data_IF_819075442244
#
_entry.id   IF_819075442244
#
_cell.length_a   1.000
_cell.length_b   1.000
_cell.length_c   1.000
_cell.angle_alpha   90.00
_cell.angle_beta   90.00
_cell.angle_gamma   90.00
#
_symmetry.space_group_name_H-M   'P 1'
#
loop_
_entity.id
_entity.type
_entity.pdbx_description
1 polymer ?
#
# COMPACT_ATOMS: atom_id res chain seq x y z
N UNK A 1 8.20 1.42 -11.18
CA UNK A 1 8.14 1.44 -9.70
C UNK A 1 6.33 1.68 -9.44
N UNK A 2 5.29 2.59 -10.67
CA UNK A 2 4.59 2.52 -10.76
C UNK A 2 3.54 1.17 -10.98
N UNK A 3 4.38 -0.06 -11.78
CA UNK A 3 3.56 -1.59 -11.41
C UNK A 3 3.73 -2.29 -10.05
N UNK A 4 5.04 -2.03 -9.36
CA UNK A 4 4.73 -2.77 -7.95
C UNK A 4 4.53 -2.01 -7.01
N UNK A 5 3.79 -0.78 -7.40
CA UNK A 5 2.74 -0.27 -6.68
C UNK A 5 1.75 -0.42 -6.51
N UNK A 6 1.01 -0.34 -8.15
CA UNK A 6 -0.02 -1.14 -8.61
C UNK A 6 -0.34 -2.77 -7.92
N UNK A 7 0.59 -3.63 -7.82
CA UNK A 7 0.57 -4.28 -7.36
C UNK A 7 0.31 -4.90 -5.82
N UNK A 8 1.11 -3.75 -5.24
CA UNK A 8 0.94 -3.92 -3.67
C UNK A 8 -0.75 -3.45 -3.25
N UNK A 9 -1.03 -2.56 -3.91
CA UNK A 9 -2.61 -2.33 -4.35
C UNK A 9 -3.87 -3.43 -4.42
N UNK A 10 -3.29 -4.10 -5.48
CA UNK A 10 -4.47 -4.88 -6.08
C UNK A 10 -4.07 -6.10 -5.07
N UNK A 11 -2.80 -6.77 -4.13
CA UNK A 11 -2.34 -7.89 -3.44
C UNK A 11 -3.42 -7.40 -1.97
N UNK A 12 -3.16 -5.98 -1.83
CA UNK A 12 -4.42 -5.83 -0.18
C UNK A 12 -5.32 -5.52 -0.63
N UNK A 13 -5.94 -5.45 -1.62
CA UNK A 13 -7.43 -5.71 -1.82
C UNK A 13 -8.02 -7.17 -2.06
N UNK A 14 -7.43 -8.05 -2.43
CA UNK A 14 -7.15 -9.68 -1.95
C UNK A 14 -7.46 -9.78 -1.30
N UNK A 15 -6.17 -9.23 0.01
CA UNK A 15 -6.53 -9.39 1.46
C UNK A 15 -7.20 -9.34 2.04
N UNK A 16 -8.04 -8.03 1.65
CA UNK A 16 -9.48 -7.79 2.20
C UNK A 16 -10.60 -8.45 1.86
N UNK A 17 -10.67 -9.22 0.67
CA UNK A 17 -11.60 -10.45 0.06
C UNK A 17 -11.39 -12.01 0.88
N UNK A 18 -10.47 -11.89 1.13
CA UNK A 18 -9.94 -13.22 1.93
C UNK A 18 -10.35 -13.13 3.48
N UNK A 19 -10.23 -11.81 3.92
CA UNK A 19 -10.66 -11.36 5.36
C UNK A 19 -12.50 -11.42 5.53
N UNK A 20 -12.87 -11.48 4.31
CA UNK A 20 -14.24 -10.82 4.72
C UNK A 20 -14.80 -12.46 4.74
N UNK A 21 -14.24 -13.45 3.56
CA UNK A 21 -14.53 -14.68 3.81
C UNK A 21 -14.41 -15.03 4.90
N UNK A 22 -13.28 -15.12 5.65
CA UNK A 22 -13.13 -16.03 6.97
C UNK A 22 -13.85 -15.37 8.35
N UNK A 23 -13.77 -13.75 8.04
CA UNK A 23 -15.52 -13.39 8.99
C UNK A 23 -16.66 -14.26 8.86
N UNK A 24 -17.02 -14.28 7.42
CA UNK A 24 -18.32 -15.09 6.87
C UNK A 24 -17.90 -16.92 7.65
N UNK A 25 -17.18 -17.37 7.24
CA UNK A 25 -16.74 -18.75 7.86
C UNK A 25 -16.61 -18.78 9.51
N UNK A 26 -15.94 -17.50 10.24
CA UNK A 26 -15.85 -17.60 11.82
C UNK A 26 -17.12 -17.31 12.54
N UNK A 27 -18.34 -16.57 11.55
CA UNK A 27 -19.63 -16.49 12.30
C UNK A 27 -20.21 -17.43 11.99
N UNK A 28 -20.40 -18.66 10.78
CA UNK A 28 -21.01 -19.92 10.71
C UNK A 28 -20.54 -20.89 11.82
N UNK A 29 -19.16 -20.81 12.09
CA UNK A 29 -18.52 -21.26 12.92
C UNK A 29 -19.21 -21.33 14.37
N UNK A 30 -19.49 -20.06 14.57
CA UNK A 30 -20.13 -19.52 16.39
C UNK A 30 -21.34 -19.91 16.21
N UNK A 31 -22.20 -19.71 14.83
CA UNK A 31 -23.47 -20.47 14.85
C UNK A 31 -23.46 -21.67 14.85
N UNK A 32 -22.42 -22.71 14.48
CA UNK A 32 -22.52 -24.52 14.46
C UNK A 32 -22.19 -24.87 16.24
N UNK A 33 -20.95 -23.71 16.64
CA UNK A 33 -20.48 -23.98 18.01
C UNK A 33 -22.21 -24.00 18.84
N UNK A 34 -22.99 -22.64 18.80
CA UNK A 34 -24.35 -22.41 19.44
C UNK A 34 -25.25 -23.64 19.43
N UNK A 35 -25.04 -24.21 18.11
CA UNK A 35 -26.33 -25.42 18.03
C UNK A 35 -25.63 -26.47 18.71
N UNK A 36 -24.38 -26.77 18.60
CA UNK A 36 -23.79 -27.74 19.18
C UNK A 36 -24.11 -27.48 20.97
N UNK A 37 -23.80 -26.55 21.76
CA UNK A 37 -24.19 -26.11 22.83
C UNK A 37 -25.83 -26.38 23.52
N UNK A 38 -26.50 -25.95 22.58
CA UNK A 38 -28.14 -26.40 21.99
C UNK A 38 -28.63 -28.19 22.60
N UNK A 39 -27.76 -28.95 21.46
CA UNK A 39 -28.02 -30.27 21.68
C UNK A 39 -26.76 -30.54 22.65
N UNK A 40 -25.85 -30.22 23.05
CA UNK A 40 -25.42 -30.82 24.47
C UNK A 40 -26.11 -30.74 25.59
N UNK A 41 -27.03 -29.54 25.99
CA UNK A 41 -27.79 -29.44 27.02
C UNK A 41 -29.07 -30.19 26.30
N UNK A 42 -29.46 -30.23 25.35
CA UNK A 42 -30.61 -31.50 25.23
C UNK A 42 -30.61 -33.20 25.77
N UNK A 43 -29.31 -33.07 25.41
CA UNK A 43 -28.61 -34.76 25.64
C UNK A 43 -28.34 -34.62 27.46
N UNK A 44 -28.79 -33.66 28.30
CA UNK A 44 -28.03 -33.81 29.79
C UNK A 44 -27.00 -33.93 30.32
N UNK A 45 -26.48 -35.37 30.75
CA UNK A 45 -25.84 -35.51 31.49
C UNK A 45 -24.97 -36.25 30.45
N UNK A 46 -25.22 -37.00 29.23
CA UNK A 46 -23.98 -37.18 28.34
C UNK A 46 -23.91 -35.77 27.50
N UNK A 47 -24.18 -35.38 27.28
CA UNK A 47 -23.75 -34.24 26.98
C UNK A 47 -22.68 -33.24 26.97
N UNK A 48 -22.16 -33.09 28.19
CA UNK A 48 -21.21 -32.30 29.00
C UNK A 48 -19.79 -32.37 28.56
N UNK A 49 -19.50 -33.54 28.06
CA UNK A 49 -18.01 -33.15 26.93
C UNK A 49 -18.21 -32.46 25.82
N UNK A 50 -19.39 -32.83 24.96
CA UNK A 50 -19.87 -32.06 24.04
C UNK A 50 -20.09 -30.35 24.01
N UNK A 51 -20.70 -29.96 25.22
CA UNK A 51 -20.85 -28.72 25.42
C UNK A 51 -18.97 -27.66 25.60
N UNK A 52 -18.64 -28.42 26.61
CA UNK A 52 -16.86 -28.02 26.38
C UNK A 52 -16.45 -27.83 25.06
N UNK A 53 -16.68 -28.78 24.51
CA UNK A 53 -16.21 -28.60 22.77
C UNK A 53 -16.48 -27.40 22.11
N UNK A 54 -17.89 -27.62 22.08
CA UNK A 54 -19.03 -26.29 21.60
C UNK A 54 -18.61 -24.68 21.83
N UNK A 55 -18.28 -24.76 23.62
CA UNK A 55 -17.74 -23.09 23.88
C UNK A 55 -16.54 -23.19 23.47
N UNK A 56 -15.84 -24.18 23.13
CA UNK A 56 -14.14 -23.79 23.11
C UNK A 56 -14.14 -23.58 21.50
N UNK A 57 -15.02 -24.23 20.30
CA UNK A 57 -15.27 -23.73 18.93
C UNK A 57 -15.63 -22.46 19.07
N UNK A 58 -16.64 -21.71 19.94
CA UNK A 58 -17.47 -20.36 19.82
C UNK A 58 -16.04 -19.45 20.27
N UNK A 59 -15.07 -19.54 21.30
CA UNK A 59 -14.28 -19.02 21.53
C UNK A 59 -12.71 -19.15 20.14
N UNK A 60 -12.35 -19.98 19.98
CA UNK A 60 -11.76 -20.05 18.58
C UNK A 60 -12.55 -18.98 17.60
N UNK A 61 -13.99 -19.32 17.14
CA UNK A 61 -14.60 -18.41 16.24
C UNK A 61 -14.60 -16.61 16.65
N UNK A 62 -15.11 -16.58 17.89
CA UNK A 62 -14.96 -15.10 17.93
C UNK A 62 -12.93 -14.72 18.08
N UNK A 63 -12.24 -15.45 18.46
CA UNK A 63 -10.78 -14.76 18.03
C UNK A 63 -10.05 -14.97 16.99
N UNK A 64 -10.97 -15.80 16.16
CA UNK A 64 -10.65 -15.80 14.74
C UNK A 64 -11.34 -14.21 13.73
N UNK A 65 -12.55 -14.16 14.61
CA UNK A 65 -13.07 -12.64 14.05
C UNK A 65 -12.60 -11.33 14.40
N UNK A 66 -11.93 -11.41 15.60
CA UNK A 66 -11.47 -10.41 16.35
C UNK A 66 -9.83 -10.23 15.64
N UNK A 67 -9.32 -11.09 15.21
CA UNK A 67 -7.81 -11.20 14.47
C UNK A 67 -8.24 -10.88 13.14
N UNK A 68 -8.78 -11.29 12.32
CA UNK A 68 -9.54 -10.93 10.84
C UNK A 68 -9.71 -9.42 10.79
N UNK A 69 -10.43 -8.44 11.67
CA UNK A 69 -10.96 -7.43 12.26
C UNK A 69 -9.39 -6.92 11.77
N UNK A 70 -8.46 -6.82 13.31
CA UNK A 70 -7.39 -6.63 13.31
C UNK A 70 -6.19 -6.53 12.14
N UNK A 71 -6.22 -7.68 11.00
CA UNK A 71 -5.35 -7.60 9.97
C UNK A 71 -6.43 -7.10 9.09
N UNK A 72 -7.78 -7.22 8.67
CA UNK A 72 -8.61 -5.61 7.86
C UNK A 72 -8.01 -4.33 8.22
N UNK A 73 -7.86 -3.89 9.61
CA UNK A 73 -6.76 -2.33 9.58
C UNK A 73 -5.92 -2.65 9.19
N UNK A 74 -4.86 -3.09 9.35
CA UNK A 74 -3.86 -2.99 8.69
C UNK A 74 -3.69 -3.20 7.57
N UNK A 75 -4.10 -4.17 7.18
CA UNK A 75 -4.16 -4.37 5.43
C UNK A 75 -4.95 -2.15 4.79
N UNK A 76 -6.10 -2.27 5.25
CA UNK A 76 -6.19 -0.94 5.02
C UNK A 76 -5.03 0.29 5.00
N UNK A 77 -4.34 0.13 6.04
CA UNK A 77 -3.66 1.47 6.85
C UNK A 77 -2.15 1.20 5.88
N UNK A 78 -2.27 0.12 4.75
CA UNK A 78 -0.69 -0.46 4.00
C UNK A 78 -1.64 0.20 2.92
N UNK A 79 -2.69 0.43 2.14
CA UNK A 79 -3.40 0.67 0.98
C UNK A 79 -3.31 2.23 0.56
N UNK A 80 -4.15 3.26 2.38
CA UNK A 80 -3.68 4.12 2.40
C UNK A 80 -2.33 4.85 2.29
N UNK A 81 -1.32 3.85 2.50
CA UNK A 81 0.14 4.10 2.65
C UNK A 81 0.72 4.09 1.35
N UNK A 82 0.21 3.20 0.46
CA UNK A 82 0.64 3.21 -1.07
C UNK A 82 -0.09 4.36 -1.73
N UNK A 83 -1.35 4.77 -1.26
CA UNK A 83 -1.69 5.89 -2.19
C UNK A 83 -1.11 7.04 -1.88
N UNK A 84 -0.65 7.39 -0.56
CA UNK A 84 0.01 8.33 -0.28
C UNK A 84 1.17 8.57 -0.93
N UNK A 85 2.05 7.34 -1.11
CA UNK A 85 3.49 7.08 -2.02
C UNK A 85 3.26 7.23 -3.30
N UNK A 86 1.60 6.69 -3.95
CA UNK A 86 2.04 7.10 -5.84
C UNK A 86 1.72 9.23 -5.94
N UNK A 87 0.90 9.80 -4.82
CA UNK A 87 0.64 10.94 -5.17
C UNK A 87 2.09 11.20 -4.77
N UNK A 88 3.02 11.04 -3.41
CA UNK A 88 4.67 11.59 -3.57
C UNK A 88 5.46 11.49 -4.66
N UNK A 89 4.99 10.31 -5.10
CA UNK A 89 5.77 10.32 -6.72
C UNK A 89 5.53 10.56 -8.17
N UNK A 90 4.28 11.25 -7.86
CA UNK A 90 3.66 12.17 -9.32
C UNK A 90 4.20 13.65 -9.10
N UNK A 91 4.49 14.20 -7.47
CA UNK A 91 4.85 14.93 -7.17
C UNK A 91 6.69 15.21 -7.19
N UNK A 92 7.27 14.49 -7.55
CA UNK A 92 8.77 13.99 -8.01
C UNK A 92 8.53 13.77 -9.29
N UNK A 93 8.04 13.17 -10.14
CA UNK A 93 8.00 13.54 -11.52
C UNK A 93 8.12 14.46 -11.74
N UNK A 94 6.94 15.43 -11.46
CA UNK A 94 6.29 16.68 -11.86
C UNK A 94 7.82 17.67 -11.43
N UNK A 95 8.50 17.49 -10.56
CA UNK A 95 9.66 18.35 -9.88
C UNK A 95 10.84 18.15 -11.03
N UNK A 96 11.15 16.78 -11.26
CA UNK A 96 11.99 16.10 -12.41
C UNK A 96 11.85 16.89 -13.65
N UNK A 97 10.96 16.84 -13.65
CA UNK A 97 10.49 17.66 -15.49
C UNK A 97 10.68 18.83 -15.60
N UNK A 98 10.27 19.96 -14.52
CA UNK A 98 10.85 21.23 -14.56
C UNK A 98 12.20 20.92 -14.25
N UNK A 99 12.97 20.61 -13.64
CA UNK A 99 14.46 20.52 -13.42
C UNK A 99 14.92 20.58 -14.83
N UNK A 100 14.40 19.48 -15.43
CA UNK A 100 14.97 18.79 -17.19
C UNK A 100 14.92 20.21 -17.53
N UNK A 101 13.59 20.93 -17.39
CA UNK A 101 13.90 21.86 -18.33
C UNK A 101 14.87 23.27 -18.15
N UNK A 102 14.88 23.48 -16.64
CA UNK A 102 15.74 24.07 -15.96
C UNK A 102 17.64 23.73 -16.78
N UNK A 103 17.97 22.67 -16.43
CA UNK A 103 19.00 22.11 -17.21
C UNK A 103 19.02 22.48 -17.92
N UNK A 104 18.08 22.42 -19.20
CA UNK A 104 18.19 22.44 -20.75
C UNK A 104 18.09 24.30 -21.07
N UNK A 105 17.35 24.58 -20.45
CA UNK A 105 18.00 26.49 -20.29
C UNK A 105 19.34 26.64 -19.93
N UNK A 106 20.03 26.09 -18.81
CA UNK A 106 21.39 26.45 -18.45
C UNK A 106 22.12 25.94 -19.50
N UNK A 107 22.33 24.63 -19.74
CA UNK A 107 22.91 24.26 -21.20
C UNK A 107 22.78 25.05 -22.58
N UNK A 108 21.76 25.81 -22.97
CA UNK A 108 21.50 26.89 -24.19
C UNK A 108 22.14 28.39 -23.70
N UNK A 109 22.10 28.64 -22.25
CA UNK A 109 22.82 29.57 -21.49
C UNK A 109 24.44 29.46 -21.69
N UNK A 110 24.75 28.87 -21.57
CA UNK A 110 26.40 27.95 -21.42
C UNK A 110 26.66 28.28 -22.95
N UNK A 111 26.00 28.03 -23.47
CA UNK A 111 26.34 27.65 -25.08
C UNK A 111 26.68 29.17 -25.73
N UNK A 112 25.65 29.93 -25.18
CA UNK A 112 25.51 31.32 -25.80
C UNK A 112 26.77 32.02 -25.11
N UNK A 113 27.49 31.93 -23.68
CA UNK A 113 28.51 32.62 -23.20
C UNK A 113 29.57 31.78 -23.61
N UNK A 114 30.13 30.68 -24.76
CA UNK A 114 30.94 29.83 -24.65
C UNK A 114 31.36 31.08 -26.30
N UNK A 115 30.25 31.18 -26.56
CA UNK A 115 30.11 31.59 -28.19
C UNK A 115 30.94 33.39 -27.98
N UNK A 116 30.43 33.81 -26.87
CA UNK A 116 30.47 35.27 -26.34
C UNK A 116 31.85 35.08 -26.21
N UNK A 117 32.37 34.35 -25.68
CA UNK A 117 33.68 34.52 -24.78
C UNK A 117 35.03 34.74 -26.10
N UNK A 118 34.75 33.68 -27.37
CA UNK A 118 35.25 33.39 -28.33
C UNK A 118 35.39 34.37 -29.07
N UNK A 119 34.25 35.21 -29.34
CA UNK A 119 34.12 36.36 -30.36
C UNK A 119 34.73 37.58 -29.00
N UNK A 120 34.92 37.40 -28.15
CA UNK A 120 35.47 38.77 -26.98
C UNK A 120 37.10 38.51 -27.56
N UNK A 121 37.39 37.29 -27.70
CA UNK A 121 39.11 37.24 -27.67
C UNK A 121 39.67 37.41 -29.20
N UNK A 122 38.54 37.22 -30.27
CA UNK A 122 38.80 37.42 -31.15
C UNK A 122 39.15 39.08 -31.45
N UNK A 123 38.15 39.51 -30.56
CA UNK A 123 37.95 41.58 -31.44
C UNK A 123 38.93 41.87 -30.19
N UNK A 124 39.39 41.37 -28.77
CA UNK A 124 40.96 41.85 -28.47
C UNK A 124 42.14 41.39 -29.16
N UNK A 125 42.16 40.28 -29.94
CA UNK A 125 43.35 40.12 -30.94
C UNK A 125 43.58 41.04 -32.10
N UNK A 126 42.07 41.60 -32.61
CA UNK A 126 42.14 42.21 -33.57
C UNK A 126 42.59 43.55 -33.36
N UNK A 127 42.10 44.33 -31.89
CA UNK A 127 43.48 45.39 -31.24
C UNK A 127 44.31 45.13 -31.24
N UNK A 128 45.07 44.29 -30.41
CA UNK A 128 46.26 44.03 -30.39
C UNK A 128 47.42 44.51 -31.53
N UNK A 129 46.61 43.58 -32.53
CA UNK A 129 47.41 43.77 -34.36
C UNK A 129 47.43 44.81 -34.87
N UNK A 130 46.26 45.97 -34.12
CA UNK A 130 46.46 47.29 -34.88
C UNK A 130 47.77 48.51 -34.39
#
# INVERSE_FOLDING_TARGET
>A
MSENTGEVSDNSKQIGNMLELIRKISSQSNILGLNANIESARAGEAGKGFAVVADEIRKLSDGTKKASEEIFTFTTNIQNGVEVLILSLDEVNSTVDVNTEIVTKFSEANSKLTILNERLTESVKRILTL
#
